data_IF_996060449099
#
_entry.id   IF_996060449099
#
_cell.length_a   1.000
_cell.length_b   1.000
_cell.length_c   1.000
_cell.angle_alpha   90.00
_cell.angle_beta   90.00
_cell.angle_gamma   90.00
#
_symmetry.space_group_name_H-M   'P 1'
#
loop_
_entity.id
_entity.type
_entity.pdbx_description
1 polymer ?
#
# COMPACT_ATOMS: atom_id res chain seq x y z
N UNK A 1 20.10 14.18 13.50
CA UNK A 1 19.55 14.91 12.55
C UNK A 1 19.09 15.97 12.64
N UNK A 2 18.99 16.94 11.87
CA UNK A 2 18.33 18.31 12.62
C UNK A 2 17.21 18.70 13.55
N UNK A 3 16.23 17.73 13.38
CA UNK A 3 14.97 17.89 13.82
C UNK A 3 14.33 16.58 14.36
N UNK A 4 13.77 16.21 15.69
CA UNK A 4 13.40 15.39 16.26
C UNK A 4 11.87 16.10 16.86
N UNK A 5 11.80 14.80 17.55
CA UNK A 5 10.77 15.20 18.64
C UNK A 5 10.77 15.73 19.83
N UNK A 6 9.91 17.08 19.82
CA UNK A 6 10.31 18.11 20.84
C UNK A 6 10.67 19.33 19.85
N UNK A 7 11.20 19.40 18.89
CA UNK A 7 11.91 20.04 18.44
C UNK A 7 10.97 20.97 17.63
N UNK A 8 10.98 23.03 17.53
CA UNK A 8 9.92 23.84 17.21
C UNK A 8 10.31 24.04 15.72
N UNK A 9 9.31 24.31 14.74
CA UNK A 9 9.33 25.05 13.79
C UNK A 9 8.18 26.16 13.61
N UNK A 10 8.43 26.93 13.58
CA UNK A 10 7.98 27.99 13.34
C UNK A 10 6.69 28.07 14.70
N UNK A 11 5.59 28.18 14.67
CA UNK A 11 4.44 27.98 15.82
C UNK A 11 3.81 26.19 15.81
N UNK A 12 4.41 25.12 15.34
CA UNK A 12 4.67 24.13 15.83
C UNK A 12 5.47 23.60 16.35
N UNK A 13 5.49 22.41 17.91
CA UNK A 13 5.94 21.61 18.37
C UNK A 13 5.76 20.29 17.49
N UNK A 14 6.67 19.37 17.21
CA UNK A 14 6.91 18.18 16.58
C UNK A 14 6.76 17.16 17.92
N UNK A 15 6.01 16.58 17.61
CA UNK A 15 5.11 15.44 18.59
C UNK A 15 5.59 13.94 18.42
N UNK A 16 5.21 13.29 17.72
CA UNK A 16 5.53 11.95 17.10
C UNK A 16 5.90 12.26 15.60
N UNK A 17 7.06 10.93 15.33
CA UNK A 17 7.32 10.85 13.62
C UNK A 17 6.50 9.78 12.93
N UNK A 18 5.58 10.21 11.87
CA UNK A 18 4.82 9.67 11.26
C UNK A 18 5.49 9.15 10.13
N UNK A 19 6.57 9.38 10.05
CA UNK A 19 6.80 8.85 8.80
C UNK A 19 8.34 9.15 7.86
N UNK A 20 9.63 8.33 7.16
CA UNK A 20 10.39 9.30 6.25
C UNK A 20 10.15 9.01 5.10
N UNK A 21 9.78 9.47 3.69
CA UNK A 21 10.11 9.01 2.50
C UNK A 21 11.15 9.59 1.82
N UNK A 22 11.02 9.57 0.26
CA UNK A 22 11.97 9.79 -0.63
C UNK A 22 12.18 11.52 -0.47
N UNK A 23 11.14 11.97 -0.11
CA UNK A 23 10.54 13.58 0.04
C UNK A 23 10.50 14.06 1.07
N UNK A 24 10.79 13.48 2.07
CA UNK A 24 11.03 14.52 3.14
C UNK A 24 10.61 13.61 4.26
N UNK A 25 10.12 14.28 5.42
CA UNK A 25 10.16 13.68 6.92
C UNK A 25 8.86 13.74 7.27
N UNK A 26 7.91 13.48 7.88
CA UNK A 26 6.31 13.58 8.50
C UNK A 26 6.45 13.40 9.46
N UNK A 27 5.78 14.75 10.47
CA UNK A 27 5.72 14.52 12.15
C UNK A 27 4.06 14.76 12.27
N UNK A 28 3.58 14.09 13.30
CA UNK A 28 2.31 15.06 13.80
C UNK A 28 3.01 16.33 14.67
N UNK A 29 2.24 17.33 14.55
CA UNK A 29 2.82 18.49 15.54
C UNK A 29 1.65 19.36 15.39
N UNK A 30 1.41 20.00 17.08
CA UNK A 30 0.66 20.76 17.51
C UNK A 30 1.16 22.51 17.69
N UNK A 31 0.03 23.20 17.05
CA UNK A 31 0.40 24.58 17.15
C UNK A 31 0.20 25.03 18.58
N UNK A 32 1.60 26.11 18.79
CA UNK A 32 1.35 26.38 19.95
C UNK A 32 0.32 27.52 20.65
N UNK A 33 -0.27 27.98 19.60
CA UNK A 33 -1.64 28.76 19.58
C UNK A 33 -2.39 28.21 19.62
N UNK A 34 -2.87 27.49 19.11
CA UNK A 34 -4.56 27.18 18.17
C UNK A 34 -4.81 25.65 19.15
N UNK A 35 -3.58 24.86 19.47
CA UNK A 35 -3.10 23.62 20.03
C UNK A 35 -4.17 22.64 19.06
N UNK A 36 -4.31 23.07 17.80
CA UNK A 36 -4.65 21.83 16.57
C UNK A 36 -3.69 21.11 16.38
N UNK A 37 -4.23 20.62 16.48
CA UNK A 37 -2.82 18.58 15.45
C UNK A 37 -2.72 18.55 14.48
N UNK A 38 -1.73 18.50 14.06
CA UNK A 38 -1.71 18.67 12.67
C UNK A 38 -0.50 17.65 11.46
N UNK A 39 -0.59 17.09 10.68
CA UNK A 39 0.84 16.58 10.04
C UNK A 39 1.58 17.40 9.71
N UNK A 40 2.48 17.60 9.83
CA UNK A 40 3.80 18.51 9.73
C UNK A 40 4.93 18.00 8.43
N UNK A 41 4.78 18.14 7.35
CA UNK A 41 5.99 17.94 6.20
C UNK A 41 7.26 18.53 6.13
N UNK A 42 8.57 18.13 6.25
CA UNK A 42 9.64 18.94 6.21
C UNK A 42 10.41 18.57 5.00
N UNK A 43 10.99 19.42 3.72
CA UNK A 43 11.62 19.05 2.24
C UNK A 43 13.09 19.87 2.62
N UNK A 44 13.57 19.16 2.34
CA UNK A 44 14.88 20.15 2.32
C UNK A 44 15.05 20.76 1.25
N UNK A 45 15.85 21.88 1.07
CA UNK A 45 16.11 22.63 -0.25
C UNK A 45 16.80 21.95 -1.18
N UNK A 46 17.85 21.06 -0.64
CA UNK A 46 19.01 20.42 -1.09
C UNK A 46 18.52 19.12 -2.01
N UNK A 47 16.99 18.90 -1.78
CA UNK A 47 16.11 17.69 -2.43
C UNK A 47 16.20 17.81 -3.71
N UNK A 48 16.79 17.19 -4.81
CA UNK A 48 16.34 16.75 -6.03
C UNK A 48 14.90 16.85 -6.85
N UNK A 49 14.18 16.77 -5.49
CA UNK A 49 12.78 16.78 -5.66
C UNK A 49 11.55 18.39 -5.41
N UNK A 50 12.53 18.77 -4.80
CA UNK A 50 12.39 20.52 -4.29
C UNK A 50 11.45 20.99 -5.20
N UNK A 51 11.69 21.36 -6.41
CA UNK A 51 11.03 21.99 -6.84
C UNK A 51 9.62 21.30 -7.45
N UNK A 52 10.25 20.22 -7.52
CA UNK A 52 8.89 19.95 -7.99
C UNK A 52 7.65 19.69 -7.05
N UNK A 53 7.58 19.34 -5.74
CA UNK A 53 7.17 18.81 -4.45
C UNK A 53 6.58 20.32 -4.15
N UNK A 54 6.74 21.38 -4.41
CA UNK A 54 6.28 22.79 -4.40
C UNK A 54 5.74 23.58 -5.79
N UNK A 55 5.88 22.75 -6.57
CA UNK A 55 4.96 22.82 -7.58
C UNK A 55 3.73 22.37 -7.41
N UNK A 56 3.47 20.76 -7.27
CA UNK A 56 2.53 20.19 -6.76
C UNK A 56 1.69 20.86 -5.61
N UNK A 57 2.48 20.98 -4.82
CA UNK A 57 1.77 21.86 -3.60
C UNK A 57 0.88 22.95 -4.13
N UNK A 58 1.62 23.69 -4.66
CA UNK A 58 0.88 25.13 -4.98
C UNK A 58 0.01 24.78 -5.69
N UNK A 59 -0.54 23.75 -6.77
CA UNK A 59 -1.56 23.24 -7.67
C UNK A 59 -2.62 22.58 -6.91
N UNK A 60 -2.07 21.95 -5.67
CA UNK A 60 -3.02 20.95 -4.46
C UNK A 60 -3.61 22.15 -3.77
N UNK A 61 -3.48 22.74 -3.38
CA UNK A 61 -3.67 24.25 -2.57
C UNK A 61 -4.98 24.68 -3.45
N UNK A 62 -5.00 24.98 -4.68
CA UNK A 62 -6.14 25.81 -5.37
C UNK A 62 -7.23 24.68 -5.72
N UNK A 63 -7.18 23.45 -5.51
CA UNK A 63 -8.22 22.17 -5.26
C UNK A 63 -8.21 21.71 -4.18
N UNK A 64 -8.16 21.47 -3.46
CA UNK A 64 -8.32 20.99 -1.72
C UNK A 64 -9.33 21.56 -1.04
N UNK A 65 -8.84 22.89 -0.91
CA UNK A 65 -9.88 24.07 0.25
C UNK A 65 -11.80 24.06 -0.53
N UNK A 66 -12.69 23.62 0.62
CA UNK A 66 -13.54 23.24 0.36
C UNK A 66 -14.29 21.53 0.10
N UNK A 67 -13.13 20.72 -0.19
CA UNK A 67 -12.96 19.82 -0.66
C UNK A 67 -13.20 18.38 0.23
N UNK A 68 -13.29 17.36 -0.14
CA UNK A 68 -13.06 15.69 1.01
C UNK A 68 -11.41 15.57 0.48
N UNK A 69 -10.50 16.49 -0.26
CA UNK A 69 -9.58 16.12 -0.17
C UNK A 69 -8.54 16.43 1.05
N UNK A 70 -7.07 15.80 1.38
CA UNK A 70 -6.73 16.33 2.40
C UNK A 70 -6.16 18.05 2.24
N UNK A 71 -6.62 18.51 3.24
CA UNK A 71 -6.72 20.00 3.46
C UNK A 71 -5.14 20.42 3.67
N UNK A 72 -4.51 21.70 3.07
CA UNK A 72 -3.58 21.90 3.62
C UNK A 72 -3.70 23.51 4.03
N UNK A 73 -3.14 23.61 5.42
CA UNK A 73 -3.34 24.90 6.43
C UNK A 73 -2.50 25.59 6.48
N UNK A 74 -1.01 25.77 6.13
CA UNK A 74 0.02 26.18 6.32
C UNK A 74 1.38 25.65 5.17
N UNK A 75 1.95 26.85 4.86
CA UNK A 75 3.68 26.58 4.43
C UNK A 75 4.21 27.56 4.80
N UNK A 76 5.30 26.88 5.21
CA UNK A 76 6.63 27.99 5.42
C UNK A 76 7.90 27.66 5.23
N UNK A 77 8.97 28.88 5.65
CA UNK A 77 10.08 28.46 4.79
C UNK A 77 11.17 28.43 6.30
N UNK A 78 12.18 27.69 6.20
CA UNK A 78 13.26 27.82 7.10
C UNK A 78 14.48 28.26 6.24
N UNK A 79 15.82 28.19 6.75
CA UNK A 79 16.89 28.14 6.08
C UNK A 79 16.91 27.58 5.13
N UNK A 80 17.08 26.17 5.29
CA UNK A 80 17.33 24.84 4.38
C UNK A 80 16.31 24.53 3.62
N UNK A 81 15.15 24.51 4.28
CA UNK A 81 14.15 23.67 4.11
C UNK A 81 13.05 24.33 3.52
N UNK A 82 11.58 23.85 3.23
CA UNK A 82 10.28 24.18 3.64
C UNK A 82 9.66 23.47 4.18
N UNK A 83 8.59 23.69 4.64
CA UNK A 83 7.48 23.05 5.37
C UNK A 83 5.67 23.25 5.19
N UNK A 84 4.84 22.31 4.92
CA UNK A 84 4.16 22.33 5.12
C UNK A 84 3.28 21.97 5.89
N UNK A 85 2.08 22.15 6.97
CA UNK A 85 0.93 21.68 7.40
C UNK A 85 -0.35 21.14 6.73
N UNK A 86 -0.83 19.61 7.33
CA UNK A 86 -1.97 19.17 6.93
C UNK A 86 -2.65 18.86 7.76
N UNK A 87 -3.90 18.09 7.22
CA UNK A 87 -4.62 17.31 8.12
C UNK A 87 -3.96 15.92 8.83
N UNK A 88 -4.04 16.04 9.76
CA UNK A 88 -3.35 14.75 10.45
C UNK A 88 -4.04 13.29 10.32
N UNK A 89 -3.63 12.59 9.88
CA UNK A 89 -4.26 11.06 10.30
C UNK A 89 -5.17 10.54 11.59
N UNK A 90 -5.72 9.70 11.84
CA UNK A 90 -6.46 9.48 13.31
C UNK A 90 -5.11 8.35 13.39
N UNK A 91 -5.54 7.90 14.80
CA UNK A 91 -4.17 7.49 15.18
C UNK A 91 -4.77 6.07 15.54
N UNK A 92 -3.74 4.75 14.85
CA UNK A 92 -4.36 2.93 15.10
C UNK A 92 -3.45 2.81 16.70
N UNK A 93 -2.54 3.48 17.21
CA UNK A 93 -2.05 3.60 18.25
C UNK A 93 -3.22 3.91 19.73
N UNK A 94 -2.45 2.86 20.36
CA UNK A 94 -3.61 2.89 22.12
C UNK A 94 -2.53 4.35 22.66
N UNK A 95 -1.41 3.68 22.62
CA UNK A 95 0.07 4.77 23.89
C UNK A 95 0.37 5.52 23.32
N UNK A 96 1.00 5.34 21.90
CA UNK A 96 1.62 6.15 20.71
C UNK A 96 0.53 6.65 19.52
N UNK A 97 1.20 7.53 18.86
CA UNK A 97 0.67 7.77 17.73
C UNK A 97 1.07 7.49 16.72
N UNK A 98 0.24 6.41 16.33
CA UNK A 98 0.77 5.67 14.89
C UNK A 98 -0.80 6.26 14.00
N UNK A 99 0.16 7.01 12.59
CA UNK A 99 -0.87 7.43 11.86
C UNK A 99 -1.63 6.20 11.13
N UNK A 100 -3.02 6.49 11.24
CA UNK A 100 -4.02 5.47 10.21
C UNK A 100 -3.64 5.29 8.71
N UNK A 101 -3.03 4.88 8.17
CA UNK A 101 -2.65 5.10 6.78
C UNK A 101 -3.05 2.85 6.39
N UNK A 102 -3.55 2.59 5.02
CA UNK A 102 -3.74 1.78 4.78
C UNK A 102 -2.72 0.61 5.05
N UNK A 103 -1.33 1.05 4.53
CA UNK A 103 -0.48 0.23 4.70
C UNK A 103 -0.54 -0.26 6.49
N UNK A 104 -0.83 0.51 7.69
CA UNK A 104 -0.84 0.12 8.81
C UNK A 104 -1.59 -0.29 9.14
N UNK A 105 -2.79 -0.06 9.31
CA UNK A 105 -3.75 -1.41 9.00
C UNK A 105 -4.11 -2.55 8.73
N UNK A 106 -3.27 -2.79 7.32
CA UNK A 106 -2.86 -4.38 6.82
C UNK A 106 -1.70 -4.69 7.57
N UNK A 107 -0.62 -3.93 8.13
CA UNK A 107 0.21 -4.68 9.08
C UNK A 107 -0.28 -5.12 10.85
N UNK A 108 -1.49 -4.50 10.58
CA UNK A 108 -2.18 -4.80 12.08
C UNK A 108 -2.84 -6.12 12.10
N UNK A 109 -3.92 -5.53 10.86
CA UNK A 109 -5.14 -6.61 10.74
C UNK A 109 -4.75 -7.33 10.15
N UNK A 110 -4.13 -7.10 9.06
CA UNK A 110 -3.73 -8.39 7.69
C UNK A 110 -4.24 -7.96 6.53
N UNK A 111 -6.00 -8.15 6.79
CA UNK A 111 -6.90 -7.48 5.64
C UNK A 111 -8.09 -6.58 6.18
N UNK A 112 -8.59 -5.93 5.30
CA UNK A 112 -10.17 -5.28 5.55
C UNK A 112 -11.18 -6.02 5.19
N UNK A 113 -12.42 -5.69 5.87
CA UNK A 113 -13.58 -6.27 5.37
C UNK A 113 -14.10 -6.07 4.68
N UNK A 114 -14.91 -6.40 3.58
CA UNK A 114 -15.48 -6.02 2.53
C UNK A 114 -16.13 -4.91 2.33
N UNK A 115 -16.66 -4.49 3.48
CA UNK A 115 -17.64 -3.05 3.42
C UNK A 115 -16.71 -2.07 4.02
N UNK A 116 -15.58 -2.03 4.86
CA UNK A 116 -14.52 -0.94 4.86
C UNK A 116 -13.46 -0.48 3.53
N UNK A 117 -13.73 -1.68 2.91
CA UNK A 117 -13.17 -2.01 1.45
C UNK A 117 -13.58 -0.79 0.44
N UNK A 118 -14.96 -1.17 0.57
CA UNK A 118 -16.55 -0.55 -0.28
C UNK A 118 -16.05 0.88 0.22
N UNK A 119 -16.33 1.40 1.67
CA UNK A 119 -16.22 2.72 2.43
C UNK A 119 -15.07 3.34 1.94
N UNK A 120 -13.81 2.48 2.16
CA UNK A 120 -12.54 3.51 1.31
C UNK A 120 -12.85 3.80 -0.23
N UNK A 121 -13.67 2.66 -1.13
CA UNK A 121 -13.22 2.69 -2.21
C UNK A 121 -13.95 4.42 -2.85
N UNK A 122 -15.43 4.36 -2.27
CA UNK A 122 -16.67 5.18 -2.54
C UNK A 122 -15.44 6.54 -2.24
N UNK A 123 -15.02 6.80 -0.71
CA UNK A 123 -13.90 8.26 -0.65
C UNK A 123 -13.01 8.67 -1.35
N UNK A 124 -12.23 7.08 -1.72
CA UNK A 124 -11.14 7.68 -2.78
C UNK A 124 -11.26 7.88 -4.39
N UNK A 125 -12.15 7.37 -4.75
CA UNK A 125 -12.91 7.47 -5.84
C UNK A 125 -13.75 9.29 -6.25
N UNK A 126 -14.38 9.63 -4.90
CA UNK A 126 -15.09 10.77 -4.68
C UNK A 126 -13.24 12.05 -4.94
N UNK A 127 -12.25 11.43 -4.15
CA UNK A 127 -11.04 12.84 -4.14
C UNK A 127 -10.16 12.18 -5.95
N UNK A 128 -10.50 11.34 -6.64
CA UNK A 128 -9.41 11.11 -7.96
C UNK A 128 -10.92 11.79 -9.05
N UNK A 129 -11.95 11.93 -8.91
CA UNK A 129 -12.62 12.67 -9.08
C UNK A 129 -12.37 14.22 -9.75
N UNK A 130 -12.85 15.00 -8.07
CA UNK A 130 -11.90 16.00 -7.67
C UNK A 130 -10.70 16.27 -8.60
N UNK A 131 -9.38 15.43 -8.50
CA UNK A 131 -8.00 15.65 -8.91
C UNK A 131 -8.14 15.53 -10.59
N UNK A 132 -8.82 14.41 -11.07
CA UNK A 132 -8.85 14.49 -12.36
C UNK A 132 -9.86 15.31 -13.35
N UNK A 133 -10.77 16.01 -12.67
CA UNK A 133 -12.02 17.24 -12.93
C UNK A 133 -11.09 18.49 -13.26
N UNK A 134 -9.84 18.71 -12.58
CA UNK A 134 -8.56 19.78 -12.68
C UNK A 134 -7.82 19.34 -13.46
N UNK A 135 -8.02 18.08 -14.32
CA UNK A 135 -6.50 18.05 -14.89
C UNK A 135 -5.52 17.57 -14.32
N UNK A 136 -5.35 16.88 -13.25
CA UNK A 136 -4.30 16.44 -11.78
C UNK A 136 -4.31 15.19 -12.08
N UNK A 137 -3.14 14.22 -12.26
CA UNK A 137 -3.14 12.82 -11.61
C UNK A 137 -2.25 12.76 -10.10
N UNK A 138 -2.98 11.79 -9.38
CA UNK A 138 -1.83 11.81 -8.13
C UNK A 138 -0.58 10.64 -8.25
N UNK A 139 -0.52 10.07 -9.11
CA UNK A 139 0.56 9.20 -9.73
C UNK A 139 1.61 8.47 -8.59
N UNK A 140 1.10 7.95 -7.50
CA UNK A 140 1.78 7.68 -6.59
C UNK A 140 0.74 7.18 -5.35
N UNK A 141 -0.51 6.27 -6.00
CA UNK A 141 -1.36 5.65 -5.40
C UNK A 141 -0.99 4.46 -4.70
N UNK A 142 -0.74 4.24 -3.64
CA UNK A 142 -0.71 2.50 -2.75
C UNK A 142 -0.73 2.72 -1.18
N UNK A 143 -0.76 1.80 -0.58
CA UNK A 143 -1.23 1.50 1.17
C UNK A 143 -1.01 3.19 1.73
N UNK A 144 0.25 3.28 1.66
CA UNK A 144 0.81 4.09 2.38
C UNK A 144 0.80 5.56 2.13
N UNK A 145 -0.18 5.90 0.77
CA UNK A 145 -0.48 6.90 0.45
C UNK A 145 -2.28 7.05 0.64
N UNK A 146 -2.69 6.17 1.57
CA UNK A 146 -4.26 6.75 2.14
C UNK A 146 -4.21 6.20 3.30
N UNK A 147 -4.61 7.16 3.59
CA UNK A 147 -4.61 8.22 4.87
C UNK A 147 -6.27 8.35 5.50
N UNK A 148 -6.58 7.67 6.62
CA UNK A 148 -7.83 7.96 7.28
C UNK A 148 -7.97 9.20 8.59
N UNK A 149 -8.90 10.02 7.77
CA UNK A 149 -8.80 11.43 8.54
C UNK A 149 -10.45 11.54 9.48
N UNK A 150 -10.67 11.81 10.57
CA UNK A 150 -12.10 11.73 10.87
C UNK A 150 -12.92 10.48 10.11
N UNK A 151 -12.30 9.42 10.36
CA UNK A 151 -12.92 8.00 10.06
C UNK A 151 -13.37 7.50 8.48
N UNK A 152 -12.69 8.54 7.54
CA UNK A 152 -12.88 8.65 5.91
C UNK A 152 -11.21 8.73 5.12
N UNK A 153 -11.75 7.86 4.27
CA UNK A 153 -10.50 7.95 3.59
C UNK A 153 -10.20 8.76 2.49
N UNK A 154 -8.69 9.27 2.61
CA UNK A 154 -8.38 10.11 2.11
C UNK A 154 -6.73 10.24 1.25
N UNK A 155 -6.16 10.38 0.16
CA UNK A 155 -5.70 10.14 -0.79
C UNK A 155 -4.14 11.35 -0.11
N UNK A 156 -3.04 11.25 0.58
CA UNK A 156 -2.26 11.35 1.06
C UNK A 156 -0.90 11.50 -0.38
N UNK A 157 0.36 12.60 0.71
CA UNK A 157 1.15 12.32 -0.06
C UNK A 157 1.21 13.24 -1.91
N UNK A 158 0.85 14.52 -2.01
CA UNK A 158 0.91 15.06 -2.83
C UNK A 158 2.01 15.30 -3.92
N UNK A 159 3.16 15.07 -3.24
CA UNK A 159 4.74 15.50 -3.96
C UNK A 159 4.76 15.24 -5.29
N UNK A 160 3.60 14.09 -5.91
CA UNK A 160 3.89 13.75 -7.08
C UNK A 160 2.79 14.15 -8.13
N UNK A 161 2.00 15.18 -7.06
CA UNK A 161 0.57 15.48 -8.46
C UNK A 161 1.24 16.48 -9.45
N UNK A 162 0.94 16.06 -10.39
CA UNK A 162 1.55 17.18 -11.67
C UNK A 162 0.59 16.92 -13.05
N UNK A 163 0.31 17.96 -13.78
CA UNK A 163 -0.20 18.47 -15.04
C UNK A 163 0.37 17.28 -15.49
N UNK A 164 -0.69 16.94 -16.71
CA UNK A 164 -0.44 16.37 -18.29
C UNK A 164 1.25 16.21 -18.82
N UNK A 165 1.79 15.32 -19.28
CA UNK A 165 2.79 16.12 -19.93
C UNK A 165 4.44 15.69 -19.71
N UNK A 166 4.35 15.92 -18.13
CA UNK A 166 5.77 15.28 -17.52
C UNK A 166 6.09 14.17 -17.44
N UNK A 167 7.29 13.37 -18.19
CA UNK A 167 7.75 12.22 -18.44
C UNK A 167 8.60 12.19 -17.28
N UNK A 168 8.61 12.18 -16.08
CA UNK A 168 8.96 11.50 -15.27
C UNK A 168 8.46 10.37 -14.09
N UNK A 169 9.42 9.22 -14.51
CA UNK A 169 9.47 7.86 -14.15
C UNK A 169 9.14 7.71 -12.20
N UNK A 170 7.53 8.58 -11.78
CA UNK A 170 7.62 8.90 -10.40
C UNK A 170 6.58 8.05 -10.06
N UNK A 171 6.67 7.22 -9.22
CA UNK A 171 5.43 6.33 -8.42
C UNK A 171 6.56 5.07 -8.03
N UNK A 172 5.78 4.18 -7.56
CA UNK A 172 6.07 3.03 -6.57
C UNK A 172 5.55 1.78 -7.46
N UNK A 173 7.14 0.69 -7.97
CA UNK A 173 6.89 -0.30 -8.45
C UNK A 173 5.83 -1.14 -7.80
N UNK A 174 4.99 -2.09 -8.60
CA UNK A 174 4.15 -2.99 -8.51
C UNK A 174 2.45 -2.06 -8.63
N UNK A 175 2.58 -0.44 -8.91
CA UNK A 175 1.24 0.26 -8.31
C UNK A 175 1.42 1.05 -9.67
N UNK A 176 2.60 1.18 -10.50
CA UNK A 176 2.36 1.33 -11.72
C UNK A 176 2.52 0.46 -13.06
N UNK A 177 1.63 0.36 -14.08
CA UNK A 177 1.39 -0.16 -15.26
C UNK A 177 3.18 -0.04 -15.85
N UNK A 178 3.36 -1.36 -16.25
CA UNK A 178 4.29 -1.91 -17.07
C UNK A 178 4.50 -0.90 -17.77
N UNK A 179 4.10 -0.76 -18.56
CA UNK A 179 4.50 0.38 -19.94
C UNK A 179 4.67 1.40 -19.79
N UNK A 180 4.01 2.46 -18.56
CA UNK A 180 4.78 3.27 -17.70
C UNK A 180 6.21 2.99 -17.43
N UNK A 181 5.94 1.99 -16.56
CA UNK A 181 7.42 1.68 -15.92
C UNK A 181 8.78 1.32 -16.42
N UNK A 182 8.13 1.33 -18.07
CA UNK A 182 9.30 0.72 -18.82
C UNK A 182 9.53 2.43 -19.86
N UNK A 183 8.64 3.06 -19.51
CA UNK A 183 8.83 4.74 -20.34
C UNK A 183 8.45 4.54 -21.45
N UNK A 184 7.43 3.44 -22.07
CA UNK A 184 6.86 3.13 -23.58
C UNK A 184 5.36 4.15 -23.41
N UNK A 185 4.96 4.71 -22.50
CA UNK A 185 4.17 5.63 -22.61
C UNK A 185 4.11 6.26 -21.49
N UNK A 186 3.82 7.82 -21.60
CA UNK A 186 3.29 8.53 -20.48
C UNK A 186 2.32 8.00 -19.29
N UNK A 187 1.98 8.60 -18.73
CA UNK A 187 1.85 8.33 -17.44
C UNK A 187 0.08 9.03 -18.08
N UNK A 188 -1.04 8.54 -17.67
CA UNK A 188 -2.30 9.00 -17.67
C UNK A 188 -3.27 8.46 -16.10
N UNK A 189 -4.35 9.45 -16.56
CA UNK A 189 -5.42 9.21 -15.57
C UNK A 189 -6.30 8.01 -15.31
N UNK A 190 -5.80 7.02 -16.29
CA UNK A 190 -6.12 5.76 -15.63
C UNK A 190 -5.73 4.82 -15.08
N UNK A 191 -4.12 5.84 -14.96
CA UNK A 191 -2.93 4.49 -14.55
C UNK A 191 -3.15 5.04 -13.02
N UNK A 192 -3.33 6.05 -12.33
CA UNK A 192 -4.34 6.25 -11.06
C UNK A 192 -5.30 4.81 -10.42
N UNK A 193 -6.66 4.52 -11.43
CA UNK A 193 -6.83 3.37 -11.69
C UNK A 193 -6.43 2.33 -11.24
N UNK A 194 -5.43 1.82 -12.26
CA UNK A 194 -4.80 0.99 -12.52
C UNK A 194 -4.15 0.76 -11.08
N UNK A 195 -3.77 1.99 -10.17
CA UNK A 195 -2.99 1.45 -8.59
C UNK A 195 -3.92 1.43 -7.37
N UNK A 196 -5.09 2.31 -7.79
CA UNK A 196 -6.17 1.56 -6.96
C UNK A 196 -6.49 0.39 -7.37
N UNK A 197 -6.52 -0.51 -7.93
CA UNK A 197 -6.74 -2.24 -8.39
C UNK A 197 -5.92 -2.70 -7.85
N UNK A 198 -4.93 -2.42 -7.77
CA UNK A 198 -3.27 -3.12 -7.25
C UNK A 198 -3.50 -2.83 -5.07
N UNK A 199 -4.23 -1.91 -4.89
CA UNK A 199 -4.80 -1.36 -3.32
C UNK A 199 -5.54 -2.25 -2.73
N UNK A 200 -6.83 -2.47 -4.33
CA UNK A 200 -7.69 -3.22 -3.89
C UNK A 200 -7.49 -4.73 -3.07
N UNK A 201 -6.63 -5.17 -4.29
CA UNK A 201 -5.44 -6.72 -3.92
C UNK A 201 -4.99 -6.92 -2.86
N UNK A 202 -4.06 -5.52 -2.44
CA UNK A 202 -3.70 -5.72 -0.78
C UNK A 202 -4.73 -5.82 -0.51
N UNK A 203 -5.66 -4.83 0.15
CA UNK A 203 -6.97 -4.64 1.19
C UNK A 203 -7.90 -5.78 0.90
N UNK A 204 -8.13 -6.80 0.06
CA UNK A 204 -8.88 -7.64 0.10
C UNK A 204 -8.03 -9.04 0.45
N UNK A 205 -6.83 -9.27 0.12
CA UNK A 205 -6.23 -10.30 0.04
C UNK A 205 -5.20 -10.33 1.61
N UNK A 206 -4.70 -9.10 1.73
CA UNK A 206 -3.46 -8.87 2.93
C UNK A 206 -1.95 -8.90 2.27
N UNK A 207 -2.38 -9.51 1.00
CA UNK A 207 -1.11 -9.86 1.08
C UNK A 207 -0.35 -8.80 -0.07
N UNK A 208 1.31 -8.49 0.08
CA UNK A 208 2.02 -7.52 -0.70
C UNK A 208 1.65 -7.61 -2.18
N UNK A 209 1.98 -6.34 -2.99
CA UNK A 209 1.98 -6.07 -4.50
C UNK A 209 2.48 -7.10 -5.37
N UNK A 210 3.76 -7.08 -4.48
CA UNK A 210 4.82 -8.21 -5.48
C UNK A 210 4.12 -9.62 -5.97
N UNK A 211 3.19 -9.96 -4.53
CA UNK A 211 2.47 -11.19 -5.13
C UNK A 211 0.98 -11.24 -5.62
N UNK A 212 1.10 -10.22 -6.26
CA UNK A 212 -0.33 -10.31 -7.30
C UNK A 212 0.16 -10.99 -8.47
N UNK A 213 -0.63 -12.18 -9.15
CA UNK A 213 -2.14 -11.83 -8.88
C UNK A 213 -2.42 -12.97 -7.89
N UNK A 214 -1.69 -13.62 -7.02
CA UNK A 214 -1.70 -14.55 -5.87
C UNK A 214 -2.93 -14.57 -4.94
N UNK A 215 -3.77 -15.72 -4.91
CA UNK A 215 -4.84 -15.33 -3.90
C UNK A 215 -4.07 -16.51 -2.31
N UNK A 216 -4.66 -15.97 -1.32
CA UNK A 216 -4.65 -16.57 -0.13
C UNK A 216 -4.90 -17.74 -0.12
N UNK A 217 -3.88 -19.21 -0.03
CA UNK A 217 -4.58 -20.46 0.15
C UNK A 217 -5.56 -20.92 1.20
N UNK A 218 -5.80 -20.23 2.03
CA UNK A 218 -7.09 -20.24 3.17
C UNK A 218 -7.73 -18.66 3.50
N UNK A 219 -9.14 -18.81 3.11
CA UNK A 219 -9.94 -18.20 3.90
C UNK A 219 -10.77 -18.08 2.50
N UNK A 220 -11.97 -17.91 3.27
CA UNK A 220 -13.54 -17.79 2.37
C UNK A 220 -13.45 -16.23 1.98
N UNK A 221 -13.39 -15.38 0.49
CA UNK A 221 -13.64 -14.24 0.14
C UNK A 221 -14.90 -14.14 -0.61
N UNK A 222 -16.05 -13.97 1.09
CA UNK A 222 -17.24 -14.48 0.78
C UNK A 222 -17.75 -12.57 0.33
N UNK A 223 -18.87 -12.30 -0.02
CA UNK A 223 -19.41 -10.96 -0.88
C UNK A 223 -18.20 -10.49 -1.72
N UNK A 224 -17.11 -10.79 -1.58
CA UNK A 224 -15.61 -10.07 -2.29
C UNK A 224 -16.24 -10.27 -3.89
N UNK A 225 -16.99 -10.64 -4.59
CA UNK A 225 -16.56 -10.43 -5.66
C UNK A 225 -17.52 -9.20 -6.46
N UNK A 226 -17.44 -8.66 -5.87
CA UNK A 226 -17.89 -7.16 -6.71
C UNK A 226 -16.43 -6.22 -6.73
N UNK A 227 -15.64 -6.32 -5.89
CA UNK A 227 -14.46 -6.04 -5.25
C UNK A 227 -13.47 -6.66 -6.26
N UNK A 228 -13.42 -8.14 -6.42
CA UNK A 228 -12.82 -8.44 -7.37
C UNK A 228 -12.69 -8.61 -8.78
N UNK A 229 -14.22 -8.46 -9.05
CA UNK A 229 -14.29 -7.73 -10.71
C UNK A 229 -13.90 -6.20 -10.80
N UNK A 230 -14.00 -5.58 -9.44
CA UNK A 230 -13.57 -4.21 -9.67
C UNK A 230 -12.15 -3.96 -10.07
N UNK A 231 -11.25 -4.31 -9.17
CA UNK A 231 -9.57 -4.35 -9.03
C UNK A 231 -9.34 -5.48 -10.41
N UNK A 232 -10.01 -6.18 -10.97
CA UNK A 232 -9.33 -6.85 -12.30
C UNK A 232 -9.26 -5.70 -13.46
N UNK A 233 -10.90 -5.37 -13.43
CA UNK A 233 -11.45 -4.58 -14.39
C UNK A 233 -9.83 -2.79 -14.34
N UNK A 234 -9.82 -2.43 -13.38
CA UNK A 234 -8.81 -1.61 -12.84
C UNK A 234 -7.54 -1.85 -13.36
N UNK A 235 -7.30 -2.97 -13.01
CA UNK A 235 -5.74 -3.30 -13.61
C UNK A 235 -5.54 -3.57 -14.90
N UNK A 236 -6.53 -3.95 -15.79
CA UNK A 236 -7.01 -4.21 -17.19
C UNK A 236 -6.99 -2.81 -17.85
N UNK A 237 -7.15 -1.69 -17.19
CA UNK A 237 -6.79 -0.47 -17.98
C UNK A 237 -8.43 -0.28 -18.51
N UNK A 238 -9.38 -0.98 -17.76
CA UNK A 238 -10.81 -0.50 -18.34
C UNK A 238 -11.10 1.16 -17.90
N UNK A 239 -11.33 1.69 -18.92
CA UNK A 239 -12.23 3.02 -18.94
C UNK A 239 -13.17 2.92 -17.99
N UNK A 240 -13.78 3.09 -16.67
CA UNK A 240 -14.94 3.05 -15.43
C UNK A 240 -14.81 4.22 -15.10
N UNK A 241 -16.41 3.91 -15.40
CA UNK A 241 -17.35 5.28 -14.54
C UNK A 241 -18.21 4.70 -13.37
N UNK A 242 -18.42 4.85 -12.26
CA UNK A 242 -18.27 4.47 -10.93
C UNK A 242 -19.60 4.85 -11.07
N UNK A 243 -20.73 4.21 -11.52
CA UNK A 243 -22.11 3.91 -10.99
C UNK A 243 -22.07 3.36 -9.69
N UNK A 244 -21.66 3.41 -8.53
CA UNK A 244 -22.12 2.66 -7.43
C UNK A 244 -23.38 3.73 -7.24
N UNK A 245 -24.50 3.11 -7.12
CA UNK A 245 -25.75 2.93 -6.50
C UNK A 245 -25.74 3.55 -5.27
N UNK A 246 -25.51 4.66 -4.94
CA UNK A 246 -25.13 5.56 -3.82
C UNK A 246 -26.33 4.73 -2.74
N UNK A 247 -26.09 4.09 -2.04
CA UNK A 247 -26.86 3.74 -0.94
C UNK A 247 -27.52 4.87 0.54
N UNK A 248 -27.40 6.27 0.00
CA UNK A 248 -27.83 6.54 0.59
C UNK A 248 -29.11 6.20 1.73
N UNK A 249 -29.92 5.86 0.84
CA UNK A 249 -30.99 5.82 1.70
C UNK A 249 -31.44 4.63 3.32
N UNK A 250 -29.79 3.82 3.65
CA UNK A 250 -29.83 3.14 4.82
C UNK A 250 -29.11 3.78 5.89
N UNK A 251 -28.69 4.90 5.40
CA UNK A 251 -27.65 5.45 6.70
C UNK A 251 -29.29 5.80 8.08
N UNK A 252 -30.13 6.46 6.95
CA UNK A 252 -31.63 6.89 8.13
C UNK A 252 -31.71 5.90 9.25
N UNK A 253 -32.22 4.07 8.32
CA UNK A 253 -32.32 3.60 9.39
C UNK A 253 -31.39 2.96 10.17
N UNK A 254 -30.05 3.16 9.81
CA UNK A 254 -28.51 2.55 10.76
C UNK A 254 -29.08 3.65 12.27
N UNK A 255 -28.92 5.00 12.05
CA UNK A 255 -28.90 5.70 13.35
C UNK A 255 -30.46 5.71 14.27
N UNK A 256 -31.62 5.16 13.26
CA UNK A 256 -32.22 4.83 14.21
C UNK A 256 -32.19 3.55 15.11
N UNK A 257 -31.96 2.09 13.99
CA UNK A 257 -31.15 1.04 14.95
C UNK A 257 -30.49 1.16 15.72
N UNK A 258 -29.59 2.26 15.66
CA UNK A 258 -28.69 2.41 17.24
C UNK A 258 -29.05 3.19 18.09
N UNK A 259 -29.66 3.95 18.10
CA UNK A 259 -30.44 4.91 19.12
C UNK A 259 -31.38 3.89 19.52
N UNK A 260 -32.06 2.47 19.25
CA UNK A 260 -32.86 1.83 19.59
C UNK A 260 -32.08 0.46 20.37
N UNK A 261 -30.94 0.08 20.31
CA UNK A 261 -29.85 -1.06 20.27
C UNK A 261 -29.23 0.07 21.38
N UNK A 262 -28.88 1.23 21.75
CA UNK A 262 -28.02 1.67 22.72
C UNK A 262 -29.34 1.86 24.23
N UNK A 263 -30.50 1.83 23.83
CA UNK A 263 -31.57 1.55 24.88
C UNK A 263 -31.78 0.36 25.39
N UNK A 264 -31.57 -0.39 24.68
CA UNK A 264 -31.75 -1.85 25.00
C UNK A 264 -30.20 -2.15 25.88
N UNK A 265 -29.22 -1.37 25.55
CA UNK A 265 -27.96 -2.28 26.34
C UNK A 265 -27.61 -1.82 27.32
N UNK A 266 -28.06 -0.29 27.57
CA UNK A 266 -28.47 0.56 29.20
C UNK A 266 -29.45 -0.38 29.67
N UNK A 267 -30.37 -0.72 30.01
CA UNK A 267 -31.29 -1.66 30.43
C UNK A 267 -30.93 -3.19 30.56
N UNK A 268 -29.88 -3.17 30.08
CA UNK A 268 -29.06 -4.63 30.47
C UNK A 268 -27.65 -5.02 31.40
N UNK A 269 -27.03 -3.44 31.51
CA UNK A 269 -26.09 -3.27 31.81
C UNK A 269 -26.09 -3.14 32.95
N UNK A 270 -27.45 -3.11 33.75
CA UNK A 270 -27.87 -2.61 35.51
C UNK A 270 -27.98 -3.67 35.82
N UNK A 271 -28.05 -4.99 35.16
CA UNK A 271 -28.80 -6.03 35.84
C UNK A 271 -27.58 -7.32 35.47
N UNK A 272 -26.18 -7.08 35.43
CA UNK A 272 -25.39 -8.25 35.63
C UNK A 272 -24.25 -7.71 36.88
N UNK A 273 -24.12 -8.81 37.56
CA UNK A 273 -22.82 -8.75 39.09
C UNK A 273 -21.55 -8.69 38.22
N UNK A 274 -20.84 -7.95 38.75
CA UNK A 274 -18.91 -7.94 38.24
C UNK A 274 -18.26 -9.30 38.59
N UNK A 275 -17.79 -9.98 38.04
CA UNK A 275 -16.72 -11.37 37.80
C UNK A 275 -15.51 -10.48 37.89
N UNK A 276 -14.79 -11.89 38.22
CA UNK A 276 -13.60 -11.69 38.57
C UNK A 276 -12.29 -11.33 37.97
N UNK A 277 -11.74 -10.66 37.18
CA UNK A 277 -10.19 -10.54 36.73
C UNK A 277 -9.16 -11.81 36.39
N UNK A 278 -9.12 -12.86 35.12
CA UNK A 278 -8.57 -13.40 35.19
C UNK A 278 -7.13 -13.41 34.48
N UNK A 279 -6.42 -12.83 35.20
CA UNK A 279 -4.86 -12.85 34.23
C UNK A 279 -4.08 -14.06 34.15
N UNK A 280 -4.06 -13.98 32.66
CA UNK A 280 -3.21 -15.21 32.02
C UNK A 280 -2.54 -14.66 31.77
N UNK A 281 -1.19 -14.96 32.67
CA UNK A 281 0.46 -15.18 31.83
C UNK A 281 0.20 -16.18 31.19
N UNK A 282 0.96 -15.39 29.48
CA UNK A 282 1.75 -16.23 28.61
C UNK A 282 2.53 -15.92 28.63
N UNK A 283 3.63 -16.86 28.84
CA UNK A 283 5.13 -17.08 29.18
C UNK A 283 5.60 -16.16 27.60
N UNK A 284 6.43 -15.15 27.60
CA UNK A 284 7.30 -14.30 26.39
C UNK A 284 8.09 -15.23 26.05
N UNK A 285 8.10 -16.10 24.94
CA UNK A 285 9.09 -17.35 24.35
C UNK A 285 10.63 -16.48 23.42
N UNK A 286 11.46 -16.54 24.39
CA UNK A 286 12.60 -15.43 23.27
C UNK A 286 13.11 -16.81 22.46
N UNK A 287 12.74 -16.40 21.51
CA UNK A 287 12.93 -17.34 19.89
C UNK A 287 14.68 -16.57 20.18
N UNK A 288 15.46 -17.58 19.72
CA UNK A 288 17.08 -16.82 19.31
C UNK A 288 16.82 -16.28 18.02
N UNK A 289 17.30 -15.08 18.20
CA UNK A 289 17.70 -13.83 17.23
C UNK A 289 18.15 -14.83 16.12
N UNK A 290 18.08 -14.40 14.46
CA UNK A 290 18.40 -15.33 13.47
C UNK A 290 19.45 -13.83 13.07
N UNK A 291 20.68 -13.75 13.34
CA UNK A 291 21.34 -12.90 12.30
C UNK A 291 20.73 -12.17 11.10
N UNK A 292 20.32 -11.09 10.55
CA UNK A 292 20.04 -10.38 9.72
C UNK A 292 21.48 -10.10 8.65
N UNK A 293 21.27 -10.57 7.69
CA UNK A 293 22.49 -10.32 6.30
C UNK A 293 22.22 -8.76 6.48
N UNK A 294 23.22 -8.47 6.35
CA UNK A 294 24.04 -7.46 6.14
C UNK A 294 24.96 -7.14 4.81
N UNK A 295 24.33 -6.09 4.00
CA UNK A 295 25.50 -6.02 2.46
C UNK A 295 26.92 -5.30 3.09
N UNK A 296 27.43 -6.03 2.01
CA UNK A 296 29.39 -5.13 2.18
C UNK A 296 29.33 -4.03 1.56
N UNK A 297 30.45 -2.87 2.12
CA UNK A 297 30.26 -1.55 1.60
C UNK A 297 29.95 -1.78 0.38
N UNK A 298 30.96 -2.65 -0.09
CA UNK A 298 31.03 -3.18 -1.66
C UNK A 298 30.10 -3.37 -2.63
N UNK A 299 29.07 -3.67 -2.08
CA UNK A 299 27.96 -4.19 -2.87
C UNK A 299 26.64 -3.25 -2.30
N UNK A 300 27.04 -2.11 -1.09
CA UNK A 300 26.23 -0.36 -0.63
C UNK A 300 26.47 0.12 -1.81
N UNK A 301 27.91 0.35 -2.26
CA UNK A 301 27.84 1.27 -3.19
C UNK A 301 27.65 0.85 -4.64
N UNK A 302 27.51 -0.81 -4.97
CA UNK A 302 26.87 -0.78 -6.65
C UNK A 302 25.20 -0.79 -6.88
N UNK A 303 24.89 -0.92 -5.07
CA UNK A 303 22.84 -0.79 -5.24
C UNK A 303 22.44 -0.01 -6.01
N UNK A 304 23.04 1.09 -6.51
CA UNK A 304 22.06 1.99 -7.23
C UNK A 304 22.19 1.59 -8.35
N UNK A 305 23.14 0.92 -9.27
CA UNK A 305 23.32 0.61 -10.79
C UNK A 305 22.54 -0.58 -11.06
N UNK A 306 22.54 -1.14 -9.97
CA UNK A 306 22.56 -3.13 -9.78
C UNK A 306 20.52 -2.92 -9.92
N UNK A 307 20.35 -1.70 -8.50
CA UNK A 307 18.70 -1.37 -8.54
C UNK A 307 17.67 -0.86 -10.33
N UNK A 308 18.64 -0.24 -10.55
CA UNK A 308 18.16 0.44 -12.17
C UNK A 308 18.07 -0.75 -13.15
N UNK A 309 19.20 -1.85 -13.05
CA UNK A 309 19.21 -3.17 -13.96
C UNK A 309 17.77 -4.02 -13.35
N UNK A 310 17.51 -4.32 -12.04
CA UNK A 310 16.61 -4.91 -11.51
C UNK A 310 14.97 -4.59 -11.68
N UNK A 311 15.22 -2.76 -11.78
CA UNK A 311 13.62 -2.47 -12.38
C UNK A 311 13.34 -2.47 -13.63
N UNK A 312 14.56 -2.63 -14.68
CA UNK A 312 14.22 -2.96 -16.11
C UNK A 312 13.54 -4.46 -16.24
N UNK A 313 14.29 -5.22 -15.41
CA UNK A 313 14.10 -6.43 -15.81
C UNK A 313 12.34 -6.98 -15.36
N UNK A 314 12.16 -5.92 -14.02
CA UNK A 314 10.63 -6.28 -13.18
C UNK A 314 9.90 -5.65 -14.02
N UNK A 315 9.97 -4.36 -14.67
CA UNK A 315 9.33 -4.04 -15.81
C UNK A 315 8.89 -5.24 -17.30
N UNK A 316 9.73 -5.51 -17.11
CA UNK A 316 9.44 -6.71 -18.61
C UNK A 316 8.76 -8.01 -17.98
N UNK A 317 8.58 -8.09 -16.75
CA UNK A 317 7.84 -9.43 -16.31
C UNK A 317 6.79 -8.63 -16.18
N UNK A 318 6.53 -7.24 -15.08
CA UNK A 318 5.00 -7.18 -15.33
C UNK A 318 4.22 -7.09 -16.74
N UNK A 319 5.10 -6.10 -17.90
CA UNK A 319 4.59 -5.97 -19.06
C UNK A 319 4.17 -7.79 -19.68
N UNK A 320 5.17 -9.11 -19.58
CA UNK A 320 4.55 -10.17 -19.90
C UNK A 320 3.42 -10.80 -19.06
N UNK A 321 3.36 -10.44 -17.96
CA UNK A 321 1.80 -10.64 -17.29
C UNK A 321 1.00 -10.45 -17.54
N UNK A 322 0.99 -8.50 -17.98
CA UNK A 322 -0.16 -7.76 -18.79
C UNK A 322 -0.82 -8.32 -20.02
N UNK A 323 0.48 -8.24 -20.88
CA UNK A 323 0.41 -9.71 -22.14
C UNK A 323 -0.81 -10.59 -22.06
N UNK A 324 -0.26 -11.70 -20.88
CA UNK A 324 -0.91 -13.19 -20.35
C UNK A 324 -2.46 -12.54 -19.87
N UNK A 325 -2.65 -12.04 -19.20
CA UNK A 325 -3.66 -11.63 -18.50
C UNK A 325 -5.24 -10.82 -19.69
N UNK A 326 -4.49 -10.04 -20.65
CA UNK A 326 -5.92 -9.30 -21.99
C UNK A 326 -5.54 -10.57 -22.85
N UNK A 327 -4.97 -11.44 -22.94
CA UNK A 327 -5.68 -12.73 -24.30
C UNK A 327 -6.42 -14.09 -23.22
N UNK A 328 -7.33 -13.50 -23.15
CA UNK A 328 -8.33 -14.68 -22.78
C UNK A 328 -9.88 -14.97 -24.04
N UNK A 329 -9.47 -16.11 -24.41
CA UNK A 329 -10.28 -16.93 -24.90
C UNK A 329 -11.66 -17.59 -24.36
N UNK A 330 -12.97 -17.62 -25.32
CA UNK A 330 -14.20 -17.68 -24.95
C UNK A 330 -14.03 -19.69 -24.82
N UNK A 331 -13.04 -20.26 -24.61
CA UNK A 331 -12.95 -21.17 -24.67
C UNK A 331 -12.48 -21.83 -23.27
N UNK A 332 -11.29 -20.94 -22.93
CA UNK A 332 -10.97 -20.57 -21.67
C UNK A 332 -12.05 -20.43 -20.47
N UNK A 333 -12.71 -19.73 -20.60
CA UNK A 333 -13.50 -19.31 -19.57
C UNK A 333 -14.54 -20.41 -19.42
N UNK A 334 -14.80 -21.09 -20.63
CA UNK A 334 -15.53 -22.37 -20.63
C UNK A 334 -15.32 -23.33 -19.21
N UNK A 335 -13.69 -23.98 -19.75
CA UNK A 335 -13.05 -24.62 -18.91
C UNK A 335 -13.14 -24.31 -17.48
N UNK A 336 -12.84 -23.07 -17.09
CA UNK A 336 -12.46 -22.66 -15.52
C UNK A 336 -13.93 -22.32 -15.12
N UNK A 337 -15.00 -22.52 -15.76
CA UNK A 337 -16.26 -22.48 -15.47
C UNK A 337 -16.41 -23.71 -14.92
N UNK A 338 -16.34 -24.91 -15.92
CA UNK A 338 -16.46 -26.04 -15.52
C UNK A 338 -15.60 -26.62 -13.94
N UNK A 339 -14.18 -26.08 -14.22
CA UNK A 339 -13.26 -26.34 -13.37
C UNK A 339 -13.34 -25.75 -11.86
N UNK A 340 -14.40 -24.83 -11.64
CA UNK A 340 -14.81 -24.03 -10.62
C UNK A 340 -15.96 -24.37 -9.64
N UNK A 341 -16.86 -25.03 -11.12
CA UNK A 341 -17.95 -25.92 -10.26
C UNK A 341 -17.93 -26.83 -9.62
N UNK A 342 -16.56 -27.63 -10.17
CA UNK A 342 -16.16 -28.70 -9.30
C UNK A 342 -15.42 -28.75 -8.08
N UNK A 343 -14.96 -27.13 -7.98
CA UNK A 343 -14.22 -26.59 -6.61
C UNK A 343 -14.53 -25.49 -5.87
N UNK A 344 -15.62 -25.56 -5.07
CA UNK A 344 -16.38 -24.68 -4.82
C UNK A 344 -16.00 -24.29 -3.39
N UNK A 345 -14.70 -24.69 -3.40
CA UNK A 345 -13.64 -23.66 -2.17
C UNK A 345 -12.83 -22.76 -2.73
N UNK A 346 -12.24 -22.56 -3.90
CA UNK A 346 -11.51 -21.61 -4.69
C UNK A 346 -11.93 -20.74 -4.33
N UNK A 347 -10.98 -19.64 -3.94
CA UNK A 347 -11.61 -18.21 -3.75
C UNK A 347 -12.36 -17.79 -4.40
N UNK A 348 -11.56 -17.95 -5.98
CA UNK A 348 -12.44 -17.35 -7.16
C UNK A 348 -13.56 -17.98 -7.77
N UNK A 349 -14.37 -19.15 -6.96
CA UNK A 349 -15.85 -19.64 -7.22
C UNK A 349 -16.60 -18.69 -7.73
N UNK A 350 -17.46 -19.29 -9.22
CA UNK A 350 -18.14 -18.05 -9.43
C UNK A 350 -17.64 -16.80 -10.37
N UNK A 351 -16.52 -16.39 -10.42
CA UNK A 351 -15.71 -15.60 -11.28
C UNK A 351 -14.47 -16.26 -12.06
N UNK A 352 -14.64 -16.72 -13.35
CA UNK A 352 -13.92 -17.84 -14.40
C UNK A 352 -12.64 -16.93 -14.98
N UNK A 353 -13.19 -15.13 -15.21
CA UNK A 353 -12.22 -14.21 -15.62
C UNK A 353 -11.14 -14.00 -14.74
N UNK A 354 -11.15 -13.96 -13.45
CA UNK A 354 -10.60 -13.36 -12.70
C UNK A 354 -9.41 -15.17 -12.30
N UNK A 355 -10.46 -15.85 -12.14
CA UNK A 355 -9.38 -17.08 -12.27
C UNK A 355 -8.70 -17.18 -13.18
N UNK A 356 -8.68 -17.49 -14.38
CA UNK A 356 -8.25 -17.01 -15.89
C UNK A 356 -6.41 -16.27 -15.88
N UNK A 357 -7.22 -14.91 -15.58
CA UNK A 357 -6.17 -13.81 -15.25
C UNK A 357 -4.92 -14.26 -14.25
N UNK A 358 -5.51 -14.51 -13.29
CA UNK A 358 -4.80 -15.29 -12.16
C UNK A 358 -3.64 -16.29 -12.51
N UNK A 359 -4.33 -16.73 -12.72
CA UNK A 359 -3.56 -18.07 -13.35
C UNK A 359 -2.33 -17.94 -14.41
N UNK A 360 -2.99 -17.38 -15.66
CA UNK A 360 -2.30 -17.08 -16.85
C UNK A 360 -0.93 -15.82 -16.32
N UNK A 361 -1.26 -14.55 -15.40
CA UNK A 361 -0.26 -14.06 -14.51
C UNK A 361 0.72 -14.88 -13.71
N UNK A 362 0.11 -15.74 -13.28
CA UNK A 362 1.09 -16.43 -11.88
C UNK A 362 2.12 -17.44 -12.64
N UNK A 363 1.48 -17.66 -13.63
CA UNK A 363 2.41 -18.65 -15.15
C UNK A 363 3.51 -18.07 -15.50
N UNK A 364 3.69 -16.53 -16.63
CA UNK A 364 3.89 -15.24 -16.91
C UNK A 364 4.64 -15.46 -16.02
N UNK A 365 4.91 -14.93 -14.63
CA UNK A 365 5.80 -14.52 -14.18
C UNK A 365 6.78 -15.35 -13.19
N UNK A 366 6.42 -16.70 -13.36
CA UNK A 366 7.19 -18.19 -13.25
C UNK A 366 7.96 -18.51 -14.17
N UNK A 367 7.40 -17.66 -15.66
CA UNK A 367 8.36 -18.15 -16.29
C UNK A 367 9.30 -17.30 -16.94
N UNK A 368 9.50 -16.38 -16.58
CA UNK A 368 10.19 -15.27 -16.33
C UNK A 368 10.83 -15.39 -15.34
N UNK A 369 10.68 -15.36 -14.27
CA UNK A 369 11.60 -16.16 -13.11
C UNK A 369 12.28 -17.21 -13.13
N UNK A 370 12.40 -18.08 -14.01
CA UNK A 370 12.98 -19.36 -14.70
C UNK A 370 13.52 -18.70 -15.72
N UNK A 371 13.95 -17.89 -16.74
CA UNK A 371 14.49 -17.05 -17.93
C UNK A 371 15.48 -16.45 -16.64
N UNK A 372 15.35 -15.77 -15.92
CA UNK A 372 16.19 -15.43 -15.60
C UNK A 372 16.86 -15.60 -14.27
N UNK A 373 16.39 -17.33 -13.56
CA UNK A 373 17.10 -17.88 -12.49
C UNK A 373 18.54 -17.52 -12.18
N UNK A 374 19.57 -17.50 -13.55
CA UNK A 374 20.70 -17.38 -13.42
C UNK A 374 21.44 -15.62 -13.41
N UNK A 375 20.65 -14.91 -13.56
CA UNK A 375 20.74 -13.44 -13.69
C UNK A 375 20.92 -13.12 -11.75
N UNK A 376 22.21 -13.03 -11.53
CA UNK A 376 22.20 -12.98 -9.82
C UNK A 376 21.94 -11.58 -9.45
N UNK A 377 21.70 -10.19 -10.47
CA UNK A 377 21.17 -9.18 -9.87
C UNK A 377 19.47 -9.59 -9.38
N UNK A 378 19.02 -10.05 -10.68
CA UNK A 378 17.28 -10.56 -10.41
C UNK A 378 17.21 -11.62 -8.94
N UNK A 379 18.39 -12.11 -9.17
CA UNK A 379 17.73 -13.31 -7.81
C UNK A 379 17.73 -12.62 -6.86
N UNK A 380 18.97 -11.90 -6.64
CA UNK A 380 19.12 -11.03 -5.25
C UNK A 380 18.12 -10.24 -5.03
N UNK A 381 17.98 -9.38 -5.53
CA UNK A 381 16.24 -8.44 -5.32
C UNK A 381 15.41 -9.36 -5.13
N UNK A 382 14.81 -10.16 -5.76
CA UNK A 382 13.90 -11.37 -5.42
C UNK A 382 14.13 -12.13 -4.06
N UNK A 383 15.19 -12.53 -3.84
CA UNK A 383 15.72 -12.87 -2.27
C UNK A 383 15.30 -12.23 -1.37
N UNK A 384 15.75 -10.58 -1.28
CA UNK A 384 15.77 -9.96 -0.20
C UNK A 384 13.60 -9.51 -0.45
N UNK A 385 13.13 -9.73 -1.68
CA UNK A 385 11.45 -9.36 -1.50
C UNK A 385 11.47 -10.47 -0.08
N UNK A 386 11.78 -11.81 -0.41
CA UNK A 386 11.31 -13.45 0.31
C UNK A 386 11.53 -12.50 1.19
N UNK A 387 12.80 -11.97 2.32
CA UNK A 387 13.51 -12.10 3.05
C UNK A 387 12.79 -10.78 4.21
N UNK A 388 11.84 -9.91 3.27
CA UNK A 388 11.40 -9.21 3.50
C UNK A 388 9.72 -9.42 4.33
N UNK A 389 9.47 -10.45 3.47
CA UNK A 389 8.33 -11.15 3.86
C UNK A 389 8.01 -12.26 5.18
N UNK A 390 9.22 -12.75 4.78
CA UNK A 390 9.47 -13.97 6.02
C UNK A 390 9.59 -13.14 7.15
N UNK A 391 10.93 -11.93 7.31
CA UNK A 391 10.39 -11.03 8.50
C UNK A 391 9.65 -10.78 9.13
N UNK A 392 8.87 -10.03 8.17
CA UNK A 392 7.61 -9.64 8.93
C UNK A 392 6.83 -10.56 9.13
N UNK A 393 6.98 -11.74 9.15
CA UNK A 393 5.86 -12.92 9.25
C UNK A 393 6.00 -13.06 10.59
N UNK A 394 6.99 -13.29 10.89
CA UNK A 394 8.01 -13.58 12.31
C UNK A 394 7.51 -12.04 13.57
N UNK A 395 7.77 -11.11 12.90
CA UNK A 395 7.10 -9.54 14.01
C UNK A 395 6.03 -9.82 14.20
N UNK A 396 4.66 -10.77 13.83
CA UNK A 396 3.80 -10.47 14.19
C UNK A 396 2.71 -9.91 12.87
N UNK A 397 3.58 -8.96 12.19
CA UNK A 397 2.79 -8.03 11.69
C UNK A 397 2.36 -8.62 9.91
N UNK A 398 2.20 -10.03 9.52
CA UNK A 398 1.58 -10.65 8.56
C UNK A 398 0.63 -11.82 8.86
N UNK A 399 -0.25 -11.98 8.68
CA UNK A 399 -1.36 -13.60 8.58
C UNK A 399 -0.61 -13.97 8.75
N UNK A 400 -0.32 -15.42 9.72
CA UNK A 400 0.58 -16.47 10.61
C UNK A 400 0.11 -17.74 9.57
N UNK A 401 0.58 -17.44 7.82
CA UNK A 401 0.50 -18.59 7.43
C UNK A 401 2.05 -19.82 7.49
N UNK A 402 2.86 -19.47 8.29
CA UNK A 402 4.21 -20.37 8.12
C UNK A 402 3.76 -20.42 9.91
N UNK A 403 3.78 -21.68 10.32
CA UNK A 403 4.49 -22.10 11.75
C UNK A 403 6.02 -21.03 11.87
N UNK A 404 5.68 -20.43 13.19
CA UNK A 404 7.56 -19.60 13.63
C UNK A 404 8.59 -20.23 12.79
N UNK A 405 9.00 -21.82 13.49
CA UNK A 405 9.51 -23.06 13.30
C UNK A 405 10.43 -22.38 11.71
N UNK A 406 9.38 -22.93 10.68
CA UNK A 406 9.42 -22.77 9.13
C UNK A 406 10.04 -21.75 8.81
N UNK A 407 8.90 -20.76 9.11
CA UNK A 407 9.59 -19.09 8.80
C UNK A 407 10.44 -18.95 8.73
N UNK A 408 11.55 -19.41 10.10
CA UNK A 408 12.55 -18.82 10.99
C UNK A 408 13.64 -20.00 10.14
N UNK A 409 13.38 -21.13 9.67
CA UNK A 409 14.17 -21.77 8.63
C UNK A 409 14.67 -21.36 7.52
N UNK A 410 13.02 -20.67 6.77
CA UNK A 410 13.26 -20.44 5.73
C UNK A 410 14.13 -19.11 5.38
N UNK A 411 13.84 -18.57 6.52
CA UNK A 411 15.03 -16.74 6.45
C UNK A 411 16.50 -17.32 6.89
N UNK A 412 16.74 -18.55 7.40
CA UNK A 412 18.14 -18.93 7.46
C UNK A 412 18.98 -18.80 5.72
N UNK A 413 17.88 -19.66 5.32
CA UNK A 413 18.04 -20.33 3.86
C UNK A 413 18.04 -18.91 3.28
N UNK A 414 17.26 -18.03 2.87
CA UNK A 414 17.45 -17.02 2.20
C UNK A 414 18.22 -16.11 2.71
N UNK A 415 18.60 -15.77 3.90
CA UNK A 415 20.13 -15.31 4.58
C UNK A 415 21.32 -15.70 3.82
N UNK A 416 21.83 -16.85 3.69
CA UNK A 416 22.65 -17.88 3.26
C UNK A 416 22.67 -17.40 2.27
N UNK A 417 21.50 -17.57 1.49
CA UNK A 417 21.64 -17.21 -0.36
C UNK A 417 21.61 -15.97 -1.08
N UNK A 418 21.27 -14.80 0.10
CA UNK A 418 21.62 -13.59 -0.14
C UNK A 418 23.27 -13.58 0.07
N UNK A 419 24.01 -14.39 0.73
CA UNK A 419 25.63 -13.47 0.72
C UNK A 419 26.34 -14.61 -0.42
N UNK A 420 25.77 -15.53 -0.85
CA UNK A 420 25.97 -16.12 -2.52
C UNK A 420 25.63 -14.90 -3.29
N UNK A 421 24.66 -14.91 -3.66
CA UNK A 421 24.47 -14.04 -4.32
C UNK A 421 24.94 -12.36 -4.25
N UNK A 422 25.16 -12.04 -3.52
CA UNK A 422 25.99 -11.23 -3.48
C UNK A 422 27.53 -11.40 -3.80
N UNK A 423 27.81 -12.41 -3.65
CA UNK A 423 29.12 -12.80 -3.83
C UNK A 423 29.47 -12.69 -5.26
N UNK A 424 28.19 -13.56 -6.18
CA UNK A 424 28.16 -13.73 -7.50
C UNK A 424 28.59 -12.30 -8.20
N UNK A 425 27.47 -11.44 -7.50
CA UNK A 425 27.73 -10.14 -8.32
C UNK A 425 28.91 -8.92 -8.34
N UNK A 426 29.37 -9.07 -6.72
CA UNK A 426 30.63 -8.56 -7.12
C UNK A 426 31.89 -8.84 -7.46
N UNK A 427 32.03 -10.43 -8.14
CA UNK A 427 33.14 -11.41 -8.85
C UNK A 427 32.28 -10.77 -10.25
N UNK A 428 31.05 -10.64 -10.81
CA UNK A 428 30.57 -10.20 -12.38
C UNK A 428 31.02 -8.49 -12.35
N UNK A 429 30.56 -7.56 -11.35
CA UNK A 429 31.15 -5.81 -11.93
C UNK A 429 32.69 -5.53 -10.93
N UNK A 430 32.84 -6.55 -10.02
CA UNK A 430 34.16 -5.66 -9.60
C UNK A 430 35.09 -6.51 -11.25
N UNK A 431 35.91 -5.79 -11.80
CA UNK A 431 36.56 -5.83 -13.05
C UNK A 431 37.64 -4.58 -12.40
#
# INVERSE_FOLDING_TARGET
MKYDVGSQIGDYTLLAHCGKGAYGMVFLAENSVTHQKVALKIIHTFSQNFERELKGLQQYQQICRGTNLLQIYHVGKGEDFFYYTMDAADSIGEKEYIPKTLANILQKHGKLQVEEIRAMIESIFDCLKILHSKGVMHRDIKPENILYVDGLAVLGDIGLITDHGQTTLAGTPGFIPPEVLAGIRDYETKDDFYALGKVLYCALTGLPVTQYPSFPASGTLTGAGEIIKLYTRLCAGEKFELSLKSGKHRLKWYIFGVAALLLLVAGIFYLIPESPEVTADIPEQTSPEIPAYQPSQAMLDLLPELRGHYQQLESQMYSAMFEASINISDQEIVEAERYLAQHPEDPLCGYPQAWITSRKMEQAKADFDRQHQNDPVWCYFRNQQDIAFFSASLKGNTLPRYPVAEAQSKLRDLYRRQGELEAAILKKYQK
#
